data_IF_213007632685
#
_entry.id   IF_213007632685
#
_cell.length_a   1.000
_cell.length_b   1.000
_cell.length_c   1.000
_cell.angle_alpha   90.00
_cell.angle_beta   90.00
_cell.angle_gamma   90.00
#
_symmetry.space_group_name_H-M   'P 1'
#
loop_
_entity.id
_entity.type
_entity.pdbx_description
1 polymer ?
#
# COMPACT_ATOMS: atom_id res chain seq x y z
N UNK A 1 -43.00 10.39 10.79
CA UNK A 1 -41.96 10.90 10.67
C UNK A 1 -40.94 10.19 9.79
N UNK A 2 -40.60 10.36 8.70
CA UNK A 2 -39.27 9.66 8.40
C UNK A 2 -37.87 10.09 7.97
N UNK A 3 -36.64 9.74 9.03
CA UNK A 3 -36.22 10.10 9.03
C UNK A 3 -35.06 9.38 7.88
N UNK A 4 -34.44 9.97 6.47
CA UNK A 4 -33.35 9.23 5.73
C UNK A 4 -32.46 9.99 5.92
N UNK A 5 -31.22 8.78 6.18
CA UNK A 5 -29.69 8.84 6.53
C UNK A 5 -29.42 9.07 4.88
N UNK A 6 -28.37 10.39 5.12
CA UNK A 6 -27.70 10.28 3.94
C UNK A 6 -26.27 10.16 4.12
N UNK A 7 -25.86 9.08 4.08
CA UNK A 7 -24.37 8.49 3.91
C UNK A 7 -24.15 9.31 2.33
N UNK A 8 -22.75 10.58 2.51
CA UNK A 8 -22.18 11.03 1.47
C UNK A 8 -20.73 10.42 1.43
N UNK A 9 -20.46 9.50 0.79
CA UNK A 9 -19.28 9.12 0.58
C UNK A 9 -19.08 9.74 -0.61
N UNK A 10 -17.81 10.37 -0.74
CA UNK A 10 -17.22 11.40 -1.17
C UNK A 10 -15.61 11.09 -1.59
N UNK A 11 -15.37 10.39 -3.07
CA UNK A 11 -14.49 9.87 -3.45
C UNK A 11 -13.42 10.76 -3.56
N UNK A 12 -12.16 10.56 -3.39
CA UNK A 12 -11.32 11.57 -3.32
C UNK A 12 -10.69 11.16 -4.90
N UNK A 13 -11.32 12.53 -6.11
CA UNK A 13 -10.80 12.36 -7.58
C UNK A 13 -9.26 12.90 -7.63
N UNK A 14 -8.97 12.42 -7.78
CA UNK A 14 -7.22 12.77 -8.02
C UNK A 14 -8.03 13.69 -9.87
N UNK A 15 -7.26 14.79 -10.28
CA UNK A 15 -7.37 15.41 -11.24
C UNK A 15 -6.00 15.74 -11.72
N UNK A 16 -5.92 15.14 -13.08
CA UNK A 16 -4.38 15.52 -13.69
C UNK A 16 -4.55 16.39 -14.03
N UNK A 17 -3.15 17.63 -14.68
CA UNK A 17 -3.52 19.09 -15.43
C UNK A 17 -3.76 18.86 -16.70
N UNK A 18 -4.38 19.06 -17.47
CA UNK A 18 -4.50 19.06 -18.79
C UNK A 18 -3.74 19.81 -19.41
N UNK A 19 -3.28 19.40 -20.63
CA UNK A 19 -2.13 20.50 -21.48
C UNK A 19 -3.01 21.03 -22.60
N UNK A 20 -2.83 22.62 -22.67
CA UNK A 20 -3.73 23.33 -23.80
C UNK A 20 -2.87 23.03 -24.62
N UNK A 21 -3.48 22.68 -25.59
CA UNK A 21 -2.58 22.62 -27.29
C UNK A 21 -3.51 24.16 -27.64
N UNK A 22 -2.38 25.07 -27.61
CA UNK A 22 -2.69 26.75 -28.36
C UNK A 22 -2.45 25.96 -29.83
N UNK A 23 -2.99 26.39 -30.47
CA UNK A 23 -3.42 26.04 -32.28
C UNK A 23 -2.10 27.10 -33.16
N UNK A 24 -2.34 27.09 -34.30
CA UNK A 24 -1.96 28.02 -35.37
C UNK A 24 -2.91 27.44 -36.75
N UNK A 25 -3.92 28.79 -36.87
CA UNK A 25 -4.61 28.45 -38.30
C UNK A 25 -3.28 29.21 -39.32
N UNK A 26 -3.23 28.56 -40.70
CA UNK A 26 -2.28 28.87 -41.66
C UNK A 26 -2.92 28.73 -42.77
N UNK A 27 -3.27 29.99 -43.70
CA UNK A 27 -3.87 30.02 -44.50
C UNK A 27 -2.91 29.63 -45.79
N UNK A 28 -2.95 28.96 -47.05
CA UNK A 28 -2.34 29.60 -48.49
C UNK A 28 -3.62 29.20 -49.24
N UNK A 29 -3.34 30.23 -50.06
CA UNK A 29 -4.81 29.91 -51.56
C UNK A 29 -3.58 29.34 -52.58
N UNK A 30 -5.03 28.90 -53.44
CA UNK A 30 -5.08 28.89 -54.92
C UNK A 30 -3.34 28.73 -55.86
N UNK A 31 -3.85 27.93 -56.92
CA UNK A 31 -4.07 27.53 -58.26
C UNK A 31 -3.91 26.69 -59.14
N UNK A 32 -4.04 26.42 -60.58
CA UNK A 32 -4.72 25.67 -61.35
C UNK A 32 -4.54 24.85 -61.88
N UNK A 33 -4.85 23.56 -62.65
CA UNK A 33 -4.69 22.65 -63.90
C UNK A 33 -3.34 21.89 -64.23
N UNK A 34 -3.56 20.79 -64.42
CA UNK A 34 -3.47 20.07 -65.69
C UNK A 34 -3.29 18.05 -65.55
N UNK A 35 -3.83 17.48 -66.42
CA UNK A 35 -3.90 16.22 -66.85
C UNK A 35 -2.66 15.41 -66.78
N UNK A 36 -2.58 13.82 -66.22
CA UNK A 36 -1.69 12.78 -66.91
C UNK A 36 -2.16 12.02 -66.33
N UNK A 37 -3.29 10.99 -66.79
CA UNK A 37 -3.20 9.69 -66.00
C UNK A 37 -2.29 8.92 -66.89
N UNK A 38 -1.44 8.76 -66.19
CA UNK A 38 -0.67 7.03 -66.48
C UNK A 38 -0.87 6.14 -65.29
N UNK A 39 -1.41 5.03 -65.63
CA UNK A 39 -1.16 3.78 -64.73
C UNK A 39 -0.51 2.71 -64.70
N UNK A 40 0.38 3.36 -63.65
CA UNK A 40 1.19 2.53 -62.69
C UNK A 40 1.08 1.82 -61.52
N UNK A 41 0.57 0.41 -61.79
CA UNK A 41 0.43 -0.74 -60.85
C UNK A 41 1.44 -0.23 -59.36
N UNK A 42 0.33 0.11 -58.86
CA UNK A 42 1.31 0.63 -57.56
C UNK A 42 1.50 -1.20 -56.83
N UNK A 43 2.25 -1.61 -56.78
CA UNK A 43 2.65 -2.65 -55.81
C UNK A 43 2.41 -2.03 -54.40
N UNK A 44 1.79 -3.04 -53.72
CA UNK A 44 1.72 -2.67 -52.16
C UNK A 44 3.14 -2.96 -51.63
N UNK A 45 3.85 -1.90 -51.41
CA UNK A 45 4.78 -1.65 -50.46
C UNK A 45 4.34 -1.98 -49.21
N UNK A 46 4.85 -3.25 -48.82
CA UNK A 46 4.15 -3.37 -47.44
C UNK A 46 4.97 -2.66 -46.58
N UNK A 47 4.49 -1.10 -46.62
CA UNK A 47 5.06 -0.39 -45.41
C UNK A 47 5.05 -1.20 -43.87
N UNK A 48 5.78 -2.22 -43.38
CA UNK A 48 6.21 -2.57 -42.10
C UNK A 48 6.02 -1.02 -41.40
N UNK A 49 5.17 -0.27 -41.44
CA UNK A 49 5.15 0.75 -40.22
C UNK A 49 5.07 -0.20 -39.04
N UNK A 50 6.64 -0.21 -38.54
CA UNK A 50 7.08 -0.61 -37.16
C UNK A 50 6.35 0.06 -36.07
N UNK A 51 5.16 -0.38 -35.72
CA UNK A 51 4.09 0.09 -35.02
C UNK A 51 4.62 0.44 -33.61
N UNK A 52 4.97 1.31 -33.32
CA UNK A 52 5.64 1.89 -31.83
C UNK A 52 5.07 0.78 -31.21
N UNK A 53 5.57 -0.25 -30.63
CA UNK A 53 4.63 -1.06 -29.60
C UNK A 53 4.96 0.26 -28.70
N UNK A 54 4.24 1.13 -27.74
CA UNK A 54 4.21 1.40 -26.64
C UNK A 54 3.88 0.53 -25.96
N UNK A 55 5.27 -0.35 -25.52
CA UNK A 55 5.42 -1.25 -24.76
C UNK A 55 4.53 -1.05 -23.25
N UNK A 56 3.98 -1.05 -23.24
CA UNK A 56 3.31 -0.92 -21.88
C UNK A 56 4.21 -1.64 -20.47
N UNK A 57 5.33 -0.61 -20.09
CA UNK A 57 5.93 -1.08 -18.80
C UNK A 57 5.32 -1.35 -18.31
N UNK A 58 5.54 -2.11 -17.22
CA UNK A 58 5.31 -2.68 -16.47
C UNK A 58 5.45 -2.43 -15.38
N UNK A 59 5.57 -3.09 -14.04
CA UNK A 59 6.31 -2.86 -12.88
C UNK A 59 7.40 -4.02 -12.64
N UNK A 60 8.66 -3.66 -12.16
CA UNK A 60 9.43 -4.34 -12.19
C UNK A 60 10.26 -4.58 -10.80
N UNK A 61 10.47 -5.20 -10.40
CA UNK A 61 11.55 -5.63 -8.98
C UNK A 61 12.26 -4.60 -8.45
N UNK A 62 12.43 -4.02 -7.54
CA UNK A 62 13.90 -2.46 -7.25
C UNK A 62 15.09 -3.31 -7.04
N UNK A 63 15.40 -4.46 -7.12
CA UNK A 63 16.50 -4.88 -7.33
C UNK A 63 17.58 -4.15 -5.45
N UNK A 64 16.68 -3.76 -4.36
CA UNK A 64 17.54 -3.03 -3.47
C UNK A 64 17.24 -4.14 -2.29
N UNK A 65 18.76 -4.48 -1.60
CA UNK A 65 18.51 -5.18 -0.50
C UNK A 65 17.81 -5.08 0.57
N UNK A 66 17.64 -6.14 1.34
CA UNK A 66 16.66 -6.11 2.59
C UNK A 66 17.30 -4.74 3.46
N UNK A 67 18.64 -4.54 3.55
CA UNK A 67 18.72 -3.61 4.44
C UNK A 67 18.94 -2.28 3.71
N UNK A 68 19.17 -2.08 2.52
CA UNK A 68 18.59 -0.88 2.30
C UNK A 68 17.12 -0.55 2.08
N UNK A 69 16.03 -1.47 1.80
CA UNK A 69 14.60 -1.69 2.26
C UNK A 69 14.56 -0.89 3.69
N UNK A 70 14.92 -1.52 4.61
CA UNK A 70 14.67 -1.43 5.85
C UNK A 70 15.28 0.26 5.99
N UNK A 71 16.30 1.03 5.47
CA UNK A 71 16.64 1.87 5.51
C UNK A 71 15.77 3.07 5.03
N UNK A 72 15.29 2.65 3.94
CA UNK A 72 14.05 3.91 3.27
C UNK A 72 12.53 3.55 4.25
N UNK A 73 12.02 2.67 4.54
CA UNK A 73 10.92 2.74 5.42
C UNK A 73 11.19 3.14 7.05
N UNK A 74 12.26 2.82 7.38
CA UNK A 74 12.82 3.29 8.78
C UNK A 74 13.01 4.62 9.03
N UNK A 75 13.74 5.48 7.85
CA UNK A 75 13.83 6.94 7.54
C UNK A 75 13.26 7.54 7.45
N UNK A 76 11.97 6.92 6.76
CA UNK A 76 10.61 8.10 6.23
C UNK A 76 9.67 8.21 7.87
N UNK A 77 9.58 6.69 8.09
CA UNK A 77 8.47 6.43 9.42
C UNK A 77 8.86 7.47 10.59
N UNK A 78 10.59 7.23 11.21
CA UNK A 78 10.59 8.06 12.29
C UNK A 78 10.87 9.36 11.89
N UNK A 79 11.30 9.70 10.57
CA UNK A 79 11.00 11.71 10.46
C UNK A 79 9.72 11.97 10.52
N UNK A 80 8.61 11.15 10.60
CA UNK A 80 7.43 11.26 10.43
C UNK A 80 7.07 11.10 12.08
N UNK A 81 7.85 10.35 12.81
CA UNK A 81 7.69 10.06 13.90
C UNK A 81 7.63 11.32 15.21
N UNK A 82 9.22 11.78 14.48
CA UNK A 82 9.87 13.08 15.46
C UNK A 82 8.99 14.30 15.10
N UNK A 83 8.37 14.34 13.46
CA UNK A 83 7.65 15.71 13.37
C UNK A 83 6.11 15.43 13.96
N UNK A 84 5.72 14.43 14.08
CA UNK A 84 4.42 14.03 14.93
C UNK A 84 5.04 14.68 16.72
N UNK A 85 5.43 14.23 16.87
CA UNK A 85 5.87 14.54 18.51
C UNK A 85 6.45 15.82 18.61
N UNK A 86 6.91 16.60 17.97
CA UNK A 86 7.27 17.92 17.77
C UNK A 86 6.24 19.04 17.14
N UNK A 87 5.70 18.46 16.50
CA UNK A 87 4.72 19.48 15.29
C UNK A 87 5.74 19.92 14.33
N UNK A 88 7.52 20.00 14.36
CA UNK A 88 7.58 20.08 13.10
C UNK A 88 7.82 19.34 12.03
N UNK A 89 7.52 20.16 10.87
CA UNK A 89 7.44 18.80 9.67
C UNK A 89 9.30 19.36 8.89
N UNK A 90 9.67 19.94 9.04
CA UNK A 90 10.83 20.94 7.80
C UNK A 90 11.53 19.46 7.82
N UNK A 91 11.94 18.56 8.36
CA UNK A 91 13.05 17.51 8.46
C UNK A 91 11.63 16.74 7.46
N UNK A 92 10.81 16.28 7.55
CA UNK A 92 10.42 15.06 6.81
C UNK A 92 10.38 15.65 5.59
N UNK A 93 9.77 17.03 5.26
CA UNK A 93 9.92 18.01 4.28
C UNK A 93 10.99 17.82 3.14
N UNK A 94 12.08 18.23 4.06
CA UNK A 94 13.08 17.95 3.56
C UNK A 94 14.11 17.08 2.77
N UNK A 95 13.64 15.79 3.58
CA UNK A 95 14.37 14.83 3.33
C UNK A 95 13.51 14.00 1.78
N UNK A 96 12.12 14.93 2.20
CA UNK A 96 11.18 14.22 0.23
C UNK A 96 12.22 14.92 -0.86
N UNK A 97 11.35 14.65 -1.58
CA UNK A 97 12.20 14.93 -2.76
C UNK A 97 11.72 16.12 -3.36
N UNK A 98 11.94 17.20 -4.30
CA UNK A 98 11.39 18.22 -4.79
C UNK A 98 10.30 18.34 -4.75
N UNK A 99 9.48 17.46 -5.70
CA UNK A 99 8.05 17.38 -5.93
C UNK A 99 6.94 17.25 -4.23
N UNK A 100 7.77 16.37 -3.12
CA UNK A 100 7.25 16.57 -2.25
C UNK A 100 7.17 17.65 -1.42
N UNK A 101 8.64 18.25 -1.66
CA UNK A 101 8.95 19.42 -0.76
C UNK A 101 8.14 20.93 -1.32
N UNK A 102 7.14 20.69 -2.40
CA UNK A 102 5.69 21.28 -2.64
C UNK A 102 5.31 21.77 -1.41
N UNK A 103 5.18 21.08 -0.65
CA UNK A 103 4.08 20.65 1.04
C UNK A 103 4.74 21.45 1.96
N UNK A 104 4.22 22.52 2.31
CA UNK A 104 4.65 22.85 3.52
C UNK A 104 4.46 22.70 4.89
N UNK A 105 5.63 22.91 5.38
CA UNK A 105 5.84 22.19 6.64
C UNK A 105 4.51 22.30 7.47
N UNK A 106 3.43 23.25 7.35
CA UNK A 106 2.23 23.42 8.22
C UNK A 106 1.09 22.54 7.33
N UNK A 107 1.75 22.67 6.34
CA UNK A 107 -0.01 21.61 5.51
C UNK A 107 0.23 20.13 6.16
N UNK A 108 1.67 19.96 5.95
CA UNK A 108 2.20 18.63 6.37
C UNK A 108 1.83 18.17 8.08
N UNK A 109 1.46 19.03 8.84
CA UNK A 109 1.12 19.50 9.90
C UNK A 109 -0.38 18.88 9.89
N UNK A 110 -0.62 19.57 9.08
CA UNK A 110 -2.42 19.39 9.22
C UNK A 110 -3.20 18.28 8.16
N UNK A 111 -2.06 17.61 7.52
CA UNK A 111 -2.46 16.28 6.75
C UNK A 111 -1.98 14.94 7.90
N UNK A 112 -0.77 15.19 8.49
CA UNK A 112 -0.46 14.60 9.52
C UNK A 112 -1.26 14.41 11.25
N UNK A 113 -2.82 15.61 11.06
CA UNK A 113 -2.67 16.17 12.55
C UNK A 113 -4.05 15.06 12.88
N UNK A 114 -4.20 13.91 12.53
CA UNK A 114 -5.06 12.85 13.15
C UNK A 114 -4.21 11.89 13.67
N UNK A 115 -2.94 11.17 13.28
CA UNK A 115 -1.76 10.64 13.88
C UNK A 115 -1.27 11.24 15.09
N UNK A 116 -1.03 12.57 14.99
CA UNK A 116 -0.32 13.33 16.41
C UNK A 116 -1.49 13.11 17.35
N UNK A 117 -2.96 13.77 16.90
CA UNK A 117 -4.31 13.51 18.15
C UNK A 117 -3.85 12.09 18.55
N UNK A 118 -4.11 11.22 17.62
CA UNK A 118 -3.98 9.88 18.36
C UNK A 118 -2.52 9.57 19.48
N UNK A 119 -1.56 10.05 19.23
CA UNK A 119 -0.24 10.42 20.06
C UNK A 119 0.58 8.64 19.47
N UNK A 120 0.38 8.70 18.71
CA UNK A 120 0.73 7.47 18.07
C UNK A 120 2.45 7.41 17.94
N UNK A 121 2.84 6.81 18.20
CA UNK A 121 4.42 6.48 18.74
C UNK A 121 5.04 5.27 17.79
N UNK A 122 5.56 6.05 16.60
CA UNK A 122 6.26 5.46 15.57
C UNK A 122 7.49 4.84 16.17
N UNK A 123 8.30 5.12 17.32
CA UNK A 123 9.50 5.02 17.67
C UNK A 123 9.54 3.45 17.51
N UNK A 124 8.98 2.57 18.23
CA UNK A 124 8.91 1.45 17.92
C UNK A 124 9.65 0.37 16.53
N UNK A 125 8.88 1.63 14.88
CA UNK A 125 9.66 0.98 13.92
C UNK A 125 10.90 0.95 13.71
N UNK A 126 11.59 1.44 14.74
CA UNK A 126 13.00 1.44 14.85
C UNK A 126 13.35 -0.19 15.12
N UNK A 127 13.08 -0.88 15.79
CA UNK A 127 13.41 -1.95 16.41
C UNK A 127 12.53 -3.18 15.70
N UNK A 128 11.32 -3.09 15.19
CA UNK A 128 10.64 -3.51 14.48
C UNK A 128 10.79 -4.20 13.42
N UNK A 129 10.71 -5.44 12.34
CA UNK A 129 11.01 -5.74 11.12
C UNK A 129 9.68 -5.51 10.90
N UNK A 130 9.38 -4.70 9.22
CA UNK A 130 7.69 -4.42 8.84
C UNK A 130 7.58 -6.29 7.66
N UNK A 131 6.18 -6.94 7.36
CA UNK A 131 6.24 -7.29 6.96
C UNK A 131 5.28 -6.91 5.97
N UNK A 132 5.92 -6.85 4.10
CA UNK A 132 6.00 -6.26 3.13
C UNK A 132 4.53 -7.04 2.60
N UNK A 133 3.54 -6.31 2.31
CA UNK A 133 2.37 -6.56 1.50
C UNK A 133 2.54 -6.27 0.15
N UNK A 134 3.68 -5.39 -0.12
CA UNK A 134 3.71 -4.61 -1.73
C UNK A 134 5.21 -4.31 -1.16
N UNK A 135 6.51 -5.75 -2.28
CA UNK A 135 8.08 -5.77 -2.62
C UNK A 135 8.31 -4.55 -2.98
N UNK A 136 9.40 -4.57 -2.80
CA UNK A 136 9.93 -3.40 -3.55
C UNK A 136 9.75 -3.13 -5.20
N UNK A 137 9.14 -2.14 -5.67
CA UNK A 137 9.28 -2.38 -7.28
C UNK A 137 9.12 -0.64 -7.83
N UNK A 138 9.91 -1.31 -8.67
CA UNK A 138 9.87 0.63 -9.52
C UNK A 138 8.47 0.11 -10.86
N UNK A 139 7.55 1.36 -10.63
CA UNK A 139 6.59 1.84 -10.91
C UNK A 139 7.19 2.05 -12.56
N UNK A 140 5.87 2.26 -13.74
CA UNK A 140 6.01 2.68 -14.77
C UNK A 140 6.72 4.12 -15.23
N UNK A 141 5.80 5.05 -14.01
CA UNK A 141 6.63 6.14 -14.29
C UNK A 141 8.25 6.30 -13.54
N UNK A 142 9.12 5.10 -13.09
CA UNK A 142 9.80 5.52 -12.34
C UNK A 142 10.20 5.58 -10.71
N UNK A 143 8.24 5.84 -10.53
CA UNK A 143 8.94 5.86 -8.95
C UNK A 143 9.36 4.43 -8.04
N UNK A 144 9.68 4.16 -6.86
CA UNK A 144 10.27 3.37 -6.46
C UNK A 144 8.85 2.90 -5.38
N UNK A 145 7.84 1.98 -5.01
CA UNK A 145 6.35 2.07 -4.40
C UNK A 145 6.99 0.63 -3.48
N UNK A 146 6.43 0.27 -2.28
CA UNK A 146 6.28 -0.22 -1.39
C UNK A 146 5.25 -0.11 -0.14
N UNK A 147 4.90 -1.02 -0.01
CA UNK A 147 3.36 -1.49 1.29
C UNK A 147 3.99 -2.50 2.07
N UNK A 148 3.64 -2.56 3.43
CA UNK A 148 3.51 -3.32 4.33
C UNK A 148 3.14 -2.67 6.01
N UNK A 149 2.96 -3.82 6.63
CA UNK A 149 3.18 -3.17 8.26
C UNK A 149 4.02 -3.61 8.94
N UNK A 150 3.98 -3.23 10.33
CA UNK A 150 4.20 -3.76 11.71
C UNK A 150 3.64 -4.66 12.43
N UNK A 151 4.27 -5.68 12.39
CA UNK A 151 3.25 -6.45 13.79
C UNK A 151 3.34 -5.86 15.07
N UNK A 152 2.40 -6.16 15.89
CA UNK A 152 2.24 -4.88 16.84
C UNK A 152 0.68 -4.71 17.31
N UNK A 153 0.60 -5.36 18.54
CA UNK A 153 -0.25 -5.46 19.30
C UNK A 153 -1.07 -3.93 20.41
N UNK A 154 -2.00 -3.73 20.81
CA UNK A 154 -3.29 -4.36 19.98
C UNK A 154 -3.37 -3.07 18.49
N UNK A 155 -2.70 -2.31 18.26
CA UNK A 155 -2.98 -1.44 17.10
C UNK A 155 -1.68 -1.84 16.37
N UNK A 156 -1.89 -2.14 14.64
CA UNK A 156 -0.91 -2.18 13.97
C UNK A 156 -0.71 -1.06 13.49
N UNK A 157 0.16 -0.60 13.07
CA UNK A 157 0.40 0.17 12.18
C UNK A 157 0.59 0.15 10.58
N UNK A 158 0.56 0.07 9.46
CA UNK A 158 0.20 0.15 8.48
C UNK A 158 0.58 1.49 7.51
N UNK A 159 1.78 0.83 6.04
CA UNK A 159 2.30 1.89 5.39
C UNK A 159 2.16 1.92 4.24
N UNK A 160 2.09 2.85 3.41
CA UNK A 160 2.61 2.83 1.52
C UNK A 160 3.39 3.90 1.36
N UNK A 161 4.71 3.39 0.98
CA UNK A 161 5.62 4.68 0.79
C UNK A 161 5.98 4.86 -0.69
N UNK A 162 5.85 5.62 -1.75
CA UNK A 162 6.94 6.32 -2.61
C UNK A 162 7.71 6.96 -2.50
N UNK A 163 8.88 6.62 -3.59
CA UNK A 163 9.34 7.50 -3.72
C UNK A 163 10.25 8.07 -5.05
N UNK A 164 10.31 8.86 -4.96
CA UNK A 164 11.15 9.41 -6.57
C UNK A 164 12.67 9.07 -6.62
N UNK A 165 13.42 9.18 -8.15
CA UNK A 165 14.93 9.50 -7.50
C UNK A 165 15.05 10.82 -7.85
N UNK A 166 15.88 11.21 -6.66
CA UNK A 166 16.43 12.53 -6.88
C UNK A 166 17.95 12.64 -6.44
N UNK A 167 18.79 13.32 -7.40
CA UNK A 167 20.61 13.28 -6.33
C UNK A 167 21.07 12.10 -5.88
N UNK A 168 20.16 11.04 -7.33
CA UNK A 168 21.12 9.83 -7.43
C UNK A 168 20.51 8.65 -5.70
N UNK A 169 19.64 9.55 -4.96
CA UNK A 169 18.89 8.80 -4.25
C UNK A 169 17.55 8.58 -4.34
N UNK A 170 16.91 7.52 -3.36
CA UNK A 170 15.55 7.40 -3.48
C UNK A 170 15.03 8.61 -2.73
N UNK A 171 14.25 9.81 -3.04
CA UNK A 171 13.75 10.64 -2.02
C UNK A 171 12.17 10.20 -1.78
N UNK A 172 12.08 10.80 -1.28
CA UNK A 172 10.50 10.57 -0.09
C UNK A 172 9.55 11.10 -1.28
N UNK A 173 8.60 10.80 -2.04
CA UNK A 173 7.40 11.01 -2.98
C UNK A 173 6.25 11.31 -2.07
N UNK A 174 5.93 10.04 -1.13
CA UNK A 174 4.78 9.78 -0.59
C UNK A 174 4.80 9.05 0.45
N UNK A 175 4.81 9.44 1.43
CA UNK A 175 3.94 8.60 2.94
C UNK A 175 2.18 8.43 3.19
N UNK A 176 2.18 7.05 3.78
CA UNK A 176 0.74 6.84 4.28
C UNK A 176 1.39 6.08 5.32
N UNK A 177 0.57 6.39 6.29
CA UNK A 177 0.13 5.74 7.39
C UNK A 177 -1.38 5.42 8.03
N UNK A 178 -1.07 4.43 8.39
CA UNK A 178 -2.65 4.19 9.03
C UNK A 178 -2.65 3.12 10.35
N UNK A 179 -3.69 3.44 11.25
CA UNK A 179 -3.12 2.27 12.43
C UNK A 179 -4.65 1.10 12.04
N UNK A 180 -4.71 0.03 12.50
CA UNK A 180 -5.96 -0.87 12.18
C UNK A 180 -5.15 -1.61 13.28
N UNK A 181 -6.75 -2.54 14.02
CA UNK A 181 -6.27 -3.30 15.20
C UNK A 181 -5.60 -4.40 14.86
N UNK A 182 -4.79 -4.56 15.50
CA UNK A 182 -3.33 -5.77 15.27
C UNK A 182 -3.81 -7.09 16.01
N UNK A 183 -3.87 -8.69 15.47
CA UNK A 183 -3.93 -9.47 16.09
C UNK A 183 -2.86 -10.53 15.30
N UNK A 184 -2.46 -11.84 16.49
CA UNK A 184 -1.53 -12.53 16.16
C UNK A 184 -2.12 -13.17 14.36
N UNK A 185 -1.36 -13.15 13.74
CA UNK A 185 -1.66 -13.82 12.02
C UNK A 185 -1.00 -15.10 12.04
N UNK A 186 -1.61 -16.36 12.51
CA UNK A 186 -0.89 -17.31 12.28
C UNK A 186 -0.53 -17.59 10.80
N UNK A 187 0.45 -18.24 10.12
CA UNK A 187 0.35 -18.41 9.03
C UNK A 187 -0.22 -19.07 8.58
N UNK A 188 -0.74 -19.16 7.18
CA UNK A 188 -1.56 -19.93 6.50
C UNK A 188 -1.42 -21.49 6.44
N UNK A 189 -1.44 -21.93 7.38
CA UNK A 189 -1.36 -23.72 6.96
C UNK A 189 -3.09 -23.82 6.28
N UNK A 190 -3.08 -24.47 5.14
CA UNK A 190 -4.03 -24.64 4.67
C UNK A 190 -5.00 -25.31 5.66
N UNK A 191 -6.50 -24.88 6.35
CA UNK A 191 -7.41 -25.22 6.83
C UNK A 191 -7.58 -26.48 6.34
N UNK A 192 -7.35 -27.59 7.22
CA UNK A 192 -7.92 -28.50 6.66
C UNK A 192 -9.45 -28.41 7.62
N UNK A 193 -10.15 -28.79 6.93
CA UNK A 193 -11.52 -28.78 6.63
C UNK A 193 -11.94 -28.58 8.58
N UNK A 194 -12.50 -27.96 9.12
CA UNK A 194 -13.19 -28.11 10.50
C UNK A 194 -13.82 -29.40 10.33
N UNK A 195 -14.72 -30.03 10.80
CA UNK A 195 -15.50 -31.13 10.35
C UNK A 195 -16.95 -30.20 10.93
N UNK A 196 -17.73 -30.58 10.86
CA UNK A 196 -19.25 -29.45 10.77
C UNK A 196 -19.82 -30.08 11.88
N UNK A 197 -20.08 -29.26 13.04
CA UNK A 197 -20.73 -29.97 14.18
C UNK A 197 -21.81 -30.98 14.19
N UNK A 198 -22.52 -30.48 13.13
CA UNK A 198 -23.60 -31.48 12.54
C UNK A 198 -23.63 -33.05 12.62
N UNK A 199 -22.02 -33.67 12.96
CA UNK A 199 -21.93 -35.10 12.80
C UNK A 199 -21.23 -35.64 13.51
N UNK A 200 -20.97 -34.47 15.01
CA UNK A 200 -20.97 -35.51 16.09
C UNK A 200 -21.66 -36.01 16.86
N UNK A 201 -21.78 -37.50 16.27
CA UNK A 201 -21.95 -38.66 16.71
C UNK A 201 -21.74 -38.55 18.82
N UNK A 202 -22.65 -39.16 19.24
CA UNK A 202 -22.43 -38.87 20.89
C UNK A 202 -21.25 -39.04 21.18
N UNK A 203 -20.79 -38.51 22.58
CA UNK A 203 -19.08 -38.33 22.98
C UNK A 203 -19.24 -40.21 23.95
N UNK A 204 -18.11 -40.86 23.40
CA UNK A 204 -17.88 -41.92 24.22
C UNK A 204 -17.90 -41.56 25.65
N UNK A 205 -18.48 -42.17 26.51
CA UNK A 205 -18.30 -42.27 27.64
C UNK A 205 -17.12 -42.37 28.43
N UNK A 206 -16.35 -41.71 29.24
CA UNK A 206 -15.35 -41.20 29.80
C UNK A 206 -14.76 -42.38 30.84
N UNK A 207 -13.67 -42.76 30.80
CA UNK A 207 -13.71 -44.06 32.15
C UNK A 207 -13.99 -43.30 33.67
N UNK A 208 -14.85 -43.77 33.95
CA UNK A 208 -15.34 -43.76 35.58
C UNK A 208 -14.30 -43.81 36.54
N UNK A 209 -13.70 -42.56 37.00
CA UNK A 209 -12.57 -43.08 38.01
C UNK A 209 -13.49 -42.72 39.75
N UNK A 210 -14.61 -43.46 39.61
CA UNK A 210 -15.18 -43.45 40.96
C UNK A 210 -14.40 -44.88 41.85
N UNK A 211 -13.43 -44.66 42.21
CA UNK A 211 -12.67 -44.96 43.80
C UNK A 211 -13.67 -45.40 44.70
N UNK A 212 -14.45 -46.03 45.14
CA UNK A 212 -15.51 -46.32 46.07
C UNK A 212 -14.72 -47.00 47.45
N UNK A 213 -14.43 -46.11 48.58
CA UNK A 213 -13.84 -46.48 49.72
C UNK A 213 -14.87 -47.32 50.61
N UNK A 214 -14.39 -48.34 50.30
CA UNK A 214 -14.54 -49.77 51.32
C UNK A 214 -15.42 -49.16 52.72
N UNK A 215 -16.72 -49.75 52.82
CA UNK A 215 -17.43 -49.37 54.28
C UNK A 215 -16.74 -50.27 55.41
N UNK A 216 -15.40 -49.28 56.24
CA UNK A 216 -15.58 -50.26 57.52
C UNK A 216 -16.31 -50.54 58.47
N UNK A 217 -16.71 -52.15 58.66
CA UNK A 217 -17.23 -52.57 59.98
C UNK A 217 -16.67 -52.11 61.03
N UNK A 218 -17.77 -51.20 61.96
CA UNK A 218 -17.23 -50.59 63.80
C UNK A 218 -16.72 -52.39 63.96
N UNK A 219 -15.68 -51.96 65.00
CA UNK A 219 -15.56 -53.02 65.72
C UNK A 219 -16.61 -52.54 67.36
N UNK A 220 -16.92 -54.16 67.71
CA UNK A 220 -17.20 -53.77 69.17
C UNK A 220 -16.20 -54.44 69.89
N UNK A 221 -15.60 -53.86 71.31
CA UNK A 221 -15.04 -54.50 71.87
C UNK A 221 -15.45 -53.97 73.52
N UNK A 222 -15.44 -54.82 74.73
CA UNK A 222 -14.52 -55.82 74.80
C UNK A 222 -15.48 -57.89 74.80
#
# INVERSE_FOLDING_TARGET
MRGLGFQHSVPLQWRAPGWRTSGARGFFAALTIALMAVAVPAQPAHAQAKEKRVGQKTARPAGIDRNGVLILIRGALLALDQANKTGNYTVLRDLGSPNFQANSAAGLGDIFANQRKQALDFGAVAVLEPQLTLLPQIEPNGMLHMAGFFPSVPLQVNFELLFEPADRQWKIYGVSVNLTSGGPQAPDTPMAEQPNPADAGPPPEGPSMAVQPKKETKPVKP
#
